data_IF_653896913032
#
_entry.id   IF_653896913032
#
_cell.length_a   1.000
_cell.length_b   1.000
_cell.length_c   1.000
_cell.angle_alpha   90.00
_cell.angle_beta   90.00
_cell.angle_gamma   90.00
#
_symmetry.space_group_name_H-M   'P 1'
#
loop_
_entity.id
_entity.type
_entity.pdbx_description
1 polymer ?
#
# COMPACT_ATOMS: atom_id res chain seq x y z
N UNK A 1 40.19 -10.47 -38.82
CA UNK A 1 38.67 -11.23 -38.54
C UNK A 1 38.62 -12.27 -37.44
N UNK A 2 38.68 -11.48 -36.47
CA UNK A 2 38.65 -12.43 -35.48
C UNK A 2 37.30 -13.04 -34.71
N UNK A 3 36.47 -14.20 -34.74
CA UNK A 3 35.56 -14.23 -34.13
C UNK A 3 35.26 -14.35 -32.62
N UNK A 4 34.94 -13.37 -31.91
CA UNK A 4 34.45 -13.14 -30.57
C UNK A 4 33.00 -14.33 -30.54
N UNK A 5 33.35 -15.55 -30.38
CA UNK A 5 32.51 -16.51 -30.08
C UNK A 5 32.23 -16.19 -28.61
N UNK A 6 30.84 -15.03 -28.57
CA UNK A 6 30.32 -15.32 -26.98
C UNK A 6 29.84 -16.47 -26.66
N UNK A 7 30.61 -17.27 -25.70
CA UNK A 7 29.80 -18.52 -25.16
C UNK A 7 29.17 -18.21 -24.28
N UNK A 8 27.79 -18.24 -24.21
CA UNK A 8 26.54 -18.41 -23.38
C UNK A 8 26.56 -19.69 -22.30
N UNK A 9 27.64 -19.40 -21.58
CA UNK A 9 28.01 -20.39 -20.26
C UNK A 9 26.60 -20.34 -19.57
N UNK A 10 25.78 -21.54 -19.33
CA UNK A 10 24.71 -22.05 -19.11
C UNK A 10 25.22 -21.63 -17.63
N UNK A 11 24.40 -21.23 -16.63
CA UNK A 11 24.30 -21.23 -14.99
C UNK A 11 24.53 -22.43 -14.96
N UNK A 12 26.07 -22.54 -13.92
CA UNK A 12 26.25 -23.64 -12.77
C UNK A 12 24.58 -24.46 -11.93
N UNK A 13 24.97 -25.45 -11.91
CA UNK A 13 23.62 -26.46 -11.11
C UNK A 13 24.78 -27.13 -9.95
N UNK A 14 23.70 -26.98 -9.19
CA UNK A 14 23.76 -28.07 -8.03
C UNK A 14 24.63 -29.45 -8.54
N UNK A 15 24.33 -29.85 -9.57
CA UNK A 15 24.93 -31.51 -10.35
C UNK A 15 26.68 -31.18 -10.81
N UNK A 16 26.99 -29.82 -10.74
CA UNK A 16 28.09 -29.13 -11.27
C UNK A 16 28.95 -28.89 -10.39
N UNK A 17 28.36 -28.13 -9.12
CA UNK A 17 29.11 -28.04 -7.93
C UNK A 17 29.63 -29.23 -7.45
N UNK A 18 28.53 -30.28 -6.88
CA UNK A 18 28.55 -31.96 -6.93
C UNK A 18 29.73 -32.49 -7.10
N UNK A 19 30.07 -32.35 -8.81
CA UNK A 19 31.26 -33.15 -9.53
C UNK A 19 32.43 -32.29 -9.56
N UNK A 20 32.59 -31.30 -9.45
CA UNK A 20 33.85 -30.04 -9.22
C UNK A 20 33.80 -30.85 -7.83
N UNK A 21 33.55 -30.78 -6.65
CA UNK A 21 33.54 -30.65 -4.76
C UNK A 21 34.23 -32.33 -5.15
N UNK A 22 33.88 -33.30 -6.43
CA UNK A 22 34.23 -34.80 -5.78
C UNK A 22 33.03 -35.44 -4.97
N UNK A 23 32.03 -35.24 -5.26
CA UNK A 23 31.19 -35.44 -4.04
C UNK A 23 29.43 -35.79 -4.56
N UNK A 24 28.70 -35.96 -3.98
CA UNK A 24 27.09 -36.13 -3.94
C UNK A 24 26.68 -34.93 -3.81
N UNK A 25 25.35 -34.61 -4.79
CA UNK A 25 24.11 -33.63 -4.92
C UNK A 25 24.00 -33.46 -3.27
N UNK A 26 23.73 -34.76 -2.61
CA UNK A 26 23.13 -34.46 -0.76
C UNK A 26 23.85 -34.04 -0.13
N UNK A 27 25.84 -34.12 -0.15
CA UNK A 27 26.52 -33.62 0.51
C UNK A 27 26.38 -31.91 0.01
N UNK A 28 26.29 -31.75 -1.06
CA UNK A 28 26.45 -30.14 -1.42
C UNK A 28 24.94 -29.61 -0.82
N UNK A 29 23.83 -30.39 -1.00
CA UNK A 29 22.52 -29.97 -0.42
C UNK A 29 22.52 -29.61 1.31
N UNK A 30 23.37 -30.42 1.86
CA UNK A 30 23.47 -30.58 3.28
C UNK A 30 24.30 -29.53 3.53
N UNK A 31 25.12 -28.82 2.91
CA UNK A 31 26.52 -27.98 2.87
C UNK A 31 25.58 -26.42 2.96
N UNK A 32 24.64 -26.12 1.58
CA UNK A 32 24.13 -24.88 1.23
C UNK A 32 22.78 -24.98 2.55
N UNK A 33 22.39 -25.70 3.17
CA UNK A 33 21.73 -25.58 3.92
C UNK A 33 22.06 -25.82 5.68
N UNK A 34 23.21 -25.36 5.38
CA UNK A 34 24.06 -24.97 6.59
C UNK A 34 24.02 -26.46 8.26
N UNK A 35 23.56 -27.73 7.10
CA UNK A 35 23.89 -29.16 8.32
C UNK A 35 25.28 -29.41 7.96
N UNK A 36 26.47 -28.24 8.01
CA UNK A 36 27.70 -28.40 8.07
C UNK A 36 28.38 -29.61 9.22
N UNK A 37 27.92 -30.09 10.23
CA UNK A 37 28.04 -31.06 11.28
C UNK A 37 28.35 -32.03 10.52
N UNK A 38 27.01 -32.24 9.99
CA UNK A 38 27.42 -33.68 9.23
C UNK A 38 28.52 -34.13 7.80
N UNK A 39 29.49 -32.85 7.51
CA UNK A 39 30.15 -33.20 6.69
C UNK A 39 31.82 -32.76 7.74
N UNK A 40 32.53 -33.64 6.72
CA UNK A 40 33.54 -33.66 6.85
C UNK A 40 34.59 -32.09 6.65
N UNK A 41 35.37 -31.78 7.48
CA UNK A 41 36.26 -30.60 7.57
C UNK A 41 36.78 -30.36 5.37
N UNK A 42 37.27 -31.28 5.03
CA UNK A 42 37.84 -31.08 3.65
C UNK A 42 36.90 -31.58 3.24
N UNK A 43 35.58 -32.35 3.05
CA UNK A 43 34.65 -31.68 2.29
C UNK A 43 33.60 -30.69 2.25
N UNK A 44 33.69 -30.34 3.31
CA UNK A 44 33.28 -28.35 3.21
C UNK A 44 33.94 -27.74 2.57
N UNK A 45 35.51 -27.57 2.99
CA UNK A 45 36.20 -27.18 1.73
C UNK A 45 36.33 -26.91 0.23
N UNK A 46 36.04 -28.37 -0.07
CA UNK A 46 36.44 -29.10 -1.55
C UNK A 46 34.84 -27.93 -2.00
N UNK A 47 33.54 -28.55 -1.37
CA UNK A 47 32.34 -28.03 -1.83
C UNK A 47 32.02 -26.16 -1.62
N UNK A 48 33.10 -25.60 -0.72
CA UNK A 48 33.33 -24.14 -0.79
C UNK A 48 34.01 -23.55 -2.38
N UNK A 49 34.96 -23.98 -2.64
CA UNK A 49 35.81 -24.03 -3.45
C UNK A 49 35.18 -24.36 -4.51
N UNK A 50 34.67 -25.25 -4.79
CA UNK A 50 33.44 -25.64 -6.03
C UNK A 50 32.50 -24.59 -6.31
N UNK A 51 31.92 -23.89 -5.26
CA UNK A 51 30.75 -23.52 -5.14
C UNK A 51 31.46 -21.90 -5.70
N UNK A 52 32.23 -21.03 -5.22
CA UNK A 52 33.17 -19.89 -5.64
C UNK A 52 33.99 -20.19 -7.16
N UNK A 53 34.44 -21.26 -7.58
CA UNK A 53 34.97 -20.86 -9.29
C UNK A 53 33.72 -21.55 -9.82
N UNK A 54 32.81 -21.99 -9.48
CA UNK A 54 31.77 -22.03 -10.48
C UNK A 54 31.07 -20.83 -10.44
N UNK A 55 31.10 -19.50 -9.55
CA UNK A 55 30.09 -18.82 -9.07
C UNK A 55 28.46 -19.24 -8.98
N UNK A 56 28.48 -20.56 -8.36
CA UNK A 56 27.49 -20.85 -8.38
C UNK A 56 26.37 -20.61 -7.31
N UNK A 57 25.09 -20.06 -7.57
CA UNK A 57 24.42 -19.46 -6.95
C UNK A 57 23.19 -20.51 -6.87
N UNK A 58 22.41 -21.04 -5.37
CA UNK A 58 21.61 -21.62 -5.04
C UNK A 58 20.37 -21.00 -6.11
N UNK A 59 19.32 -21.97 -6.65
CA UNK A 59 18.52 -21.21 -7.50
C UNK A 59 17.40 -21.25 -5.83
N UNK A 60 16.92 -20.34 -5.76
CA UNK A 60 15.73 -20.56 -4.45
C UNK A 60 14.33 -20.93 -4.90
N UNK A 61 13.57 -20.92 -6.10
CA UNK A 61 12.85 -21.26 -6.60
C UNK A 61 12.97 -22.57 -6.36
N UNK A 62 13.82 -23.00 -7.21
CA UNK A 62 14.16 -24.68 -6.63
C UNK A 62 14.33 -25.22 -5.74
N UNK A 63 14.77 -24.53 -4.86
CA UNK A 63 14.72 -24.84 -3.60
C UNK A 63 13.84 -25.67 -2.75
N UNK A 64 12.82 -24.03 -2.82
CA UNK A 64 11.54 -23.68 -2.46
C UNK A 64 10.41 -25.30 -3.38
N UNK A 65 10.37 -25.63 -4.29
CA UNK A 65 9.87 -26.12 -5.20
C UNK A 65 10.04 -27.48 -3.80
N UNK A 66 11.23 -28.19 -3.56
CA UNK A 66 11.40 -29.50 -2.70
C UNK A 66 10.93 -29.26 -1.34
N UNK A 67 11.08 -28.25 -0.99
CA UNK A 67 10.66 -27.72 0.73
C UNK A 67 8.68 -27.55 0.67
N UNK A 68 8.32 -27.52 -0.46
CA UNK A 68 6.82 -26.79 -0.19
C UNK A 68 6.84 -25.57 0.11
N UNK A 69 8.08 -24.41 0.10
CA UNK A 69 7.92 -23.12 0.74
C UNK A 69 8.87 -22.06 -0.60
N UNK A 70 8.54 -21.80 -1.55
CA UNK A 70 8.96 -20.24 -1.89
C UNK A 70 9.85 -19.42 -1.50
N UNK A 71 8.80 -18.98 -0.31
CA UNK A 71 8.99 -17.71 0.58
C UNK A 71 8.88 -16.60 -0.53
N UNK A 72 7.83 -16.91 -1.49
CA UNK A 72 7.08 -15.38 -2.12
C UNK A 72 6.09 -14.71 -1.35
N UNK A 73 6.27 -13.72 -0.85
CA UNK A 73 4.59 -12.79 -0.53
C UNK A 73 4.46 -11.76 -1.87
N UNK A 74 3.23 -12.18 -2.19
CA UNK A 74 2.99 -11.28 -3.38
C UNK A 74 1.93 -10.14 -2.74
N UNK A 75 2.17 -8.96 -3.11
CA UNK A 75 1.71 -7.47 -2.97
C UNK A 75 0.72 -6.81 -4.22
N UNK A 76 -0.05 -6.62 -4.25
CA UNK A 76 -1.00 -6.21 -5.58
C UNK A 76 -1.54 -4.64 -4.77
N UNK A 77 -0.39 -3.81 -5.62
CA UNK A 77 -0.73 -2.06 -5.18
C UNK A 77 -1.57 -1.80 -6.50
N UNK A 78 -2.42 -0.52 -6.03
CA UNK A 78 -3.37 0.00 -6.62
C UNK A 78 -2.88 0.94 -7.80
N UNK A 79 -2.11 1.91 -6.82
CA UNK A 79 -1.62 3.08 -7.10
C UNK A 79 0.00 3.56 -6.42
N UNK A 80 1.09 3.07 -7.16
CA UNK A 80 2.42 3.48 -6.84
C UNK A 80 2.46 4.59 -6.53
N UNK A 81 1.93 5.86 -7.59
CA UNK A 81 2.61 7.28 -7.24
C UNK A 81 1.74 7.43 -5.98
N UNK A 82 0.81 6.90 -5.54
CA UNK A 82 0.10 7.41 -4.17
C UNK A 82 1.42 6.99 -3.04
N UNK A 83 1.81 8.41 -2.16
CA UNK A 83 2.81 8.28 -0.94
C UNK A 83 2.13 7.06 -0.47
N UNK A 84 1.08 6.84 0.15
CA UNK A 84 0.56 5.92 0.90
C UNK A 84 0.74 4.57 0.73
N UNK A 85 0.63 4.33 -0.75
CA UNK A 85 1.10 3.03 -0.79
C UNK A 85 2.49 2.77 -1.03
N UNK A 86 3.18 3.64 -1.47
CA UNK A 86 4.42 3.54 -1.17
C UNK A 86 5.53 3.63 0.48
N UNK A 87 5.06 4.55 1.15
CA UNK A 87 4.98 3.74 2.84
C UNK A 87 4.49 2.71 3.30
N UNK A 88 3.45 2.12 3.14
CA UNK A 88 2.63 1.24 3.22
C UNK A 88 4.13 -0.20 2.82
N UNK A 89 4.44 0.03 1.41
CA UNK A 89 5.09 -1.46 0.65
C UNK A 89 6.45 -0.88 1.90
N UNK A 90 6.94 -0.11 2.68
CA UNK A 90 8.04 0.56 2.81
C UNK A 90 7.92 -0.99 4.53
N UNK A 91 7.24 -0.50 5.31
CA UNK A 91 6.64 -1.39 6.41
C UNK A 91 6.41 -3.33 5.67
N UNK A 92 5.61 -3.15 4.44
CA UNK A 92 6.44 -4.58 3.90
C UNK A 92 7.33 -5.05 3.77
N UNK A 93 8.30 -4.95 3.34
CA UNK A 93 9.32 -4.92 2.69
C UNK A 93 10.65 -5.36 4.05
N UNK A 94 10.27 -4.44 5.24
CA UNK A 94 10.87 -4.25 6.17
C UNK A 94 10.39 -5.95 6.83
N UNK A 95 9.03 -5.80 7.37
CA UNK A 95 8.79 -7.43 7.60
C UNK A 95 9.10 -8.25 6.51
N UNK A 96 9.00 -8.51 5.25
CA UNK A 96 9.03 -9.65 4.69
C UNK A 96 11.04 -9.91 5.11
N UNK A 97 11.53 -8.41 5.21
CA UNK A 97 13.31 -9.15 5.25
C UNK A 97 13.17 -9.54 7.04
N UNK A 98 12.27 -9.08 7.75
CA UNK A 98 12.58 -9.88 9.34
C UNK A 98 12.34 -11.47 9.22
N UNK A 99 11.11 -11.85 8.34
CA UNK A 99 10.41 -13.35 8.16
C UNK A 99 11.18 -13.71 7.54
N UNK A 100 11.84 -13.04 6.57
CA UNK A 100 12.64 -14.07 5.39
C UNK A 100 12.03 -14.33 3.78
N UNK A 101 11.48 -13.44 3.62
CA UNK A 101 10.22 -13.27 2.41
C UNK A 101 10.71 -12.68 1.15
N UNK A 102 10.60 -12.52 0.04
CA UNK A 102 10.67 -12.33 -0.97
C UNK A 102 9.43 -11.56 -1.21
N UNK A 103 9.26 -9.88 -1.42
CA UNK A 103 7.94 -9.63 -2.23
C UNK A 103 7.74 -9.46 -3.68
N UNK A 104 6.69 -9.40 -3.97
CA UNK A 104 6.60 -9.54 -5.50
C UNK A 104 5.72 -8.56 -5.69
N UNK A 105 5.82 -7.48 -6.06
CA UNK A 105 5.09 -6.33 -5.91
C UNK A 105 4.70 -5.87 -7.86
N UNK A 106 3.52 -5.87 -7.51
CA UNK A 106 2.64 -5.93 -8.73
C UNK A 106 1.98 -4.15 -8.82
N UNK A 107 2.14 -3.70 -9.51
CA UNK A 107 1.49 -2.64 -9.84
C UNK A 107 0.29 -2.24 -10.74
N UNK A 108 -1.23 -1.94 -10.47
CA UNK A 108 -2.10 -2.45 -10.95
C UNK A 108 -2.16 -0.74 -11.89
N UNK A 109 -1.92 0.22 -11.50
CA UNK A 109 -2.05 1.52 -12.14
C UNK A 109 -3.66 2.10 -12.16
N UNK A 110 -4.21 1.41 -10.82
CA UNK A 110 -5.89 1.86 -11.02
C UNK A 110 -6.98 1.03 -12.03
N UNK A 111 -6.65 0.14 -12.80
CA UNK A 111 -7.03 -0.98 -13.70
C UNK A 111 -7.52 -2.19 -13.51
N UNK A 112 -8.75 -2.11 -13.35
CA UNK A 112 -9.28 -3.79 -12.76
C UNK A 112 -8.77 -4.72 -13.39
N UNK A 113 -8.75 -4.66 -14.74
CA UNK A 113 -8.29 -5.60 -15.34
C UNK A 113 -6.62 -6.08 -15.24
N UNK A 114 -6.10 -5.27 -14.91
CA UNK A 114 -4.90 -5.38 -14.66
C UNK A 114 -4.47 -6.22 -13.10
N UNK A 115 -5.46 -5.63 -11.96
CA UNK A 115 -5.48 -6.54 -11.16
C UNK A 115 -6.14 -7.76 -11.48
N UNK A 116 -6.96 -8.17 -12.05
CA UNK A 116 -7.31 -9.53 -12.09
C UNK A 116 -5.68 -10.27 -12.93
N UNK A 117 -5.05 -9.78 -13.74
CA UNK A 117 -4.29 -10.37 -14.56
C UNK A 117 -2.90 -10.63 -13.36
N UNK A 118 -2.86 -9.86 -12.17
CA UNK A 118 -1.65 -9.78 -11.63
C UNK A 118 -2.04 -11.00 -10.72
N UNK A 119 -3.40 -10.98 -10.44
CA UNK A 119 -3.88 -12.06 -9.21
C UNK A 119 -3.31 -13.68 -9.76
N UNK A 120 -3.62 -13.52 -10.90
CA UNK A 120 -3.31 -14.99 -11.87
C UNK A 120 -1.79 -15.00 -12.35
N UNK A 121 -1.13 -14.40 -12.72
CA UNK A 121 0.24 -14.29 -12.08
C UNK A 121 1.02 -14.93 -11.14
N UNK A 122 0.43 -14.35 -9.77
CA UNK A 122 1.17 -14.46 -8.49
C UNK A 122 0.68 -15.21 -8.05
N UNK A 123 -0.46 -16.36 -8.59
CA UNK A 123 -1.38 -17.21 -8.15
C UNK A 123 0.39 -18.44 -9.19
N UNK A 124 -0.28 -18.43 -10.39
CA UNK A 124 1.15 -19.27 -11.00
C UNK A 124 2.28 -19.30 -10.50
N UNK A 125 3.11 -17.76 -10.17
CA UNK A 125 4.30 -17.96 -9.26
C UNK A 125 4.44 -19.01 -7.97
N UNK A 126 3.56 -18.98 -7.70
CA UNK A 126 3.12 -19.80 -6.24
C UNK A 126 3.55 -18.70 -5.16
N UNK A 127 2.92 -17.88 -5.20
CA UNK A 127 3.05 -16.84 -3.51
C UNK A 127 2.78 -17.83 -2.49
N UNK A 128 3.04 -17.53 -1.78
CA UNK A 128 3.12 -18.19 -0.34
C UNK A 128 1.64 -17.59 0.43
N UNK A 129 1.38 -16.05 0.07
CA UNK A 129 0.27 -15.55 0.54
C UNK A 129 0.09 -13.79 -0.17
N UNK A 130 -0.83 -13.30 0.41
CA UNK A 130 -0.88 -12.38 -1.07
C UNK A 130 -1.19 -10.79 0.03
N UNK A 131 -0.91 -9.54 0.27
CA UNK A 131 -1.07 -8.30 0.01
C UNK A 131 -1.93 -7.71 -0.94
N UNK A 132 -3.13 -7.35 -0.29
CA UNK A 132 -4.21 -6.76 -1.45
C UNK A 132 -4.32 -5.79 -0.68
N UNK A 133 -3.99 -4.26 -1.80
CA UNK A 133 -4.81 -3.20 -1.50
C UNK A 133 -5.27 -2.41 -3.08
N UNK A 134 -6.63 -3.45 -3.49
CA UNK A 134 -6.83 -2.99 -4.75
C UNK A 134 -8.09 -2.01 -5.06
N UNK A 135 -8.00 -1.57 -6.18
CA UNK A 135 -9.26 -0.14 -6.43
C UNK A 135 -10.41 -0.61 -7.06
N UNK A 136 -10.78 -1.78 -7.00
CA UNK A 136 -12.11 -2.31 -7.72
C UNK A 136 -12.63 -3.72 -7.51
N UNK A 137 -11.48 -4.44 -6.83
CA UNK A 137 -11.33 -6.03 -7.09
C UNK A 137 -13.02 -6.18 -6.82
N UNK A 138 -13.46 -6.95 -7.31
CA UNK A 138 -14.51 -7.89 -7.20
C UNK A 138 -14.38 -9.14 -6.65
N UNK A 139 -15.62 -9.55 -5.81
CA UNK A 139 -14.99 -11.40 -5.48
C UNK A 139 -14.85 -11.96 -6.17
N UNK A 140 -15.04 -12.05 -7.43
CA UNK A 140 -14.25 -12.90 -8.57
C UNK A 140 -12.92 -12.83 -9.13
N UNK A 141 -12.62 -11.78 -8.87
CA UNK A 141 -11.69 -11.26 -9.08
C UNK A 141 -10.14 -12.17 -7.78
N UNK A 142 -10.95 -12.33 -7.09
CA UNK A 142 -10.10 -12.98 -5.64
C UNK A 142 -10.10 -13.81 -5.76
N UNK A 143 -11.35 -14.48 -5.84
CA UNK A 143 -11.67 -15.93 -6.35
C UNK A 143 -10.74 -17.09 -6.09
N UNK A 144 -9.93 -16.89 -7.58
CA UNK A 144 -8.46 -17.96 -7.49
C UNK A 144 -7.59 -17.95 -6.65
N UNK A 145 -7.70 -17.13 -5.32
CA UNK A 145 -6.72 -17.15 -4.11
C UNK A 145 -7.48 -18.32 -3.46
N UNK A 146 -8.75 -18.24 -3.16
CA UNK A 146 -9.95 -19.23 -2.13
C UNK A 146 -9.22 -20.67 -2.90
N UNK A 147 -9.56 -20.67 -4.18
CA UNK A 147 -9.39 -21.83 -5.00
C UNK A 147 -8.06 -22.75 -5.04
N UNK A 148 -6.91 -21.46 -4.74
CA UNK A 148 -5.21 -22.07 -4.81
C UNK A 148 -4.91 -22.25 -3.00
N UNK A 149 -6.17 -21.95 -2.48
CA UNK A 149 -5.69 -22.07 -0.60
C UNK A 149 -4.65 -20.80 -0.52
N UNK A 150 -4.32 -19.94 -0.98
CA UNK A 150 -3.65 -18.96 -0.74
C UNK A 150 -3.82 -17.60 0.00
N UNK A 151 -3.42 -17.77 1.16
CA UNK A 151 -3.73 -16.65 2.74
C UNK A 151 -3.66 -15.05 1.99
N UNK A 152 -4.84 -14.59 2.16
CA UNK A 152 -4.59 -12.99 1.78
C UNK A 152 -5.03 -12.06 2.66
N UNK A 153 -4.26 -11.14 2.63
CA UNK A 153 -4.56 -9.61 3.67
C UNK A 153 -5.18 -8.46 2.79
N UNK A 154 -6.35 -8.02 3.02
CA UNK A 154 -6.28 -7.06 2.42
C UNK A 154 -6.26 -5.74 3.68
N UNK A 155 -5.73 -4.80 2.84
CA UNK A 155 -5.05 -3.45 3.01
C UNK A 155 -6.04 -2.26 3.19
N UNK A 156 -6.24 -1.66 4.11
CA UNK A 156 -7.16 0.01 3.44
C UNK A 156 -8.62 -0.39 2.90
N UNK A 157 -9.04 -1.25 2.20
CA UNK A 157 -10.34 -1.98 1.74
C UNK A 157 -11.09 -2.84 1.70
N UNK A 158 -12.06 -3.01 1.83
CA UNK A 158 -12.87 -4.48 1.84
C UNK A 158 -13.47 -4.73 0.51
N UNK A 159 -13.15 -5.82 -0.13
CA UNK A 159 -13.87 -6.33 -0.95
C UNK A 159 -15.57 -7.16 -0.89
N UNK A 160 -16.26 -6.73 -1.50
CA UNK A 160 -17.74 -7.30 -0.73
C UNK A 160 -17.75 -8.80 -1.56
N UNK A 161 -17.95 -9.89 -0.58
CA UNK A 161 -17.93 -11.18 -0.96
C UNK A 161 -16.33 -11.79 -0.21
N UNK A 162 -15.70 -11.16 -0.40
CA UNK A 162 -14.81 -11.84 0.15
C UNK A 162 -13.83 -11.59 1.34
N UNK A 163 -14.21 -12.40 2.11
CA UNK A 163 -13.26 -12.48 3.61
C UNK A 163 -11.93 -13.12 3.49
N UNK A 164 -11.21 -11.98 4.19
CA UNK A 164 -9.83 -12.34 4.79
C UNK A 164 -10.00 -10.99 5.82
N UNK A 165 -8.47 -11.32 6.32
CA UNK A 165 -8.03 -10.77 7.55
C UNK A 165 -7.84 -8.89 6.40
N UNK A 166 -8.12 -7.84 7.19
CA UNK A 166 -7.95 -6.38 7.28
C UNK A 166 -7.50 -5.96 7.92
N UNK A 167 -6.51 -5.02 7.68
CA UNK A 167 -5.49 -3.72 7.97
C UNK A 167 -5.74 -2.55 7.59
N UNK A 168 -6.05 -1.56 8.27
CA UNK A 168 -6.23 -0.42 7.79
C UNK A 168 -5.75 0.92 8.61
N UNK A 169 -6.50 1.89 8.22
CA UNK A 169 -6.98 3.25 9.58
C UNK A 169 -8.08 3.18 9.83
N UNK A 170 -8.50 3.71 10.94
CA UNK A 170 -9.30 3.89 11.88
C UNK A 170 -10.13 4.97 11.04
N UNK A 171 -11.25 5.06 10.02
CA UNK A 171 -11.10 5.66 8.86
C UNK A 171 -12.57 6.60 9.88
N UNK A 172 -13.19 6.12 10.72
CA UNK A 172 -14.19 7.02 11.35
C UNK A 172 -13.72 7.98 12.48
N UNK A 173 -12.85 7.34 13.12
CA UNK A 173 -12.02 7.71 13.98
C UNK A 173 -11.10 9.29 13.34
N UNK A 174 -10.62 8.87 12.39
CA UNK A 174 -9.50 9.71 11.56
C UNK A 174 -10.22 11.22 11.19
N UNK A 175 -11.79 10.81 10.32
CA UNK A 175 -13.00 11.84 9.94
C UNK A 175 -13.57 12.94 11.52
N UNK A 176 -13.37 12.03 12.26
CA UNK A 176 -14.22 12.75 13.42
C UNK A 176 -13.05 13.51 14.35
N UNK A 177 -11.97 13.08 14.59
CA UNK A 177 -10.73 14.20 14.59
C UNK A 177 -10.18 15.00 13.58
N UNK A 178 -10.34 14.90 12.76
CA UNK A 178 -10.20 16.16 11.77
C UNK A 178 -11.54 17.18 12.28
N UNK A 179 -12.63 16.69 11.66
CA UNK A 179 -13.64 17.45 12.07
C UNK A 179 -13.72 18.25 13.74
N UNK A 180 -13.35 17.66 14.86
CA UNK A 180 -13.21 17.95 16.25
C UNK A 180 -12.23 18.97 16.28
N UNK A 181 -10.94 19.43 14.72
CA UNK A 181 -10.40 19.78 15.45
C UNK A 181 -10.50 21.34 14.43
N UNK A 182 -11.21 21.07 13.28
CA UNK A 182 -11.58 22.29 12.62
C UNK A 182 -12.63 23.31 13.11
N UNK A 183 -13.70 22.34 13.72
CA UNK A 183 -14.69 22.98 14.58
C UNK A 183 -13.98 23.92 16.26
N UNK A 184 -12.93 23.47 16.29
CA UNK A 184 -12.15 23.62 17.40
C UNK A 184 -11.43 25.10 16.69
N UNK A 185 -11.12 25.33 15.58
CA UNK A 185 -10.43 26.18 15.23
C UNK A 185 -11.20 27.55 14.35
N UNK A 186 -13.29 26.85 14.88
CA UNK A 186 -13.70 28.07 14.70
C UNK A 186 -13.64 27.88 12.76
N UNK A 187 -14.00 26.99 12.58
CA UNK A 187 -14.16 26.99 10.78
C UNK A 187 -16.30 25.84 11.31
N UNK A 188 -16.99 26.63 10.61
CA UNK A 188 -17.89 26.25 10.57
C UNK A 188 -18.66 25.78 9.17
N UNK A 189 -17.71 26.64 8.05
CA UNK A 189 -18.47 26.30 6.15
C UNK A 189 -17.09 25.07 6.31
N UNK A 190 -17.46 23.31 6.46
CA UNK A 190 -16.41 22.68 6.25
C UNK A 190 -16.97 21.65 4.61
N UNK A 191 -15.92 22.02 3.89
CA UNK A 191 -16.03 20.83 2.42
C UNK A 191 -15.82 20.15 2.53
N UNK A 192 -15.95 18.79 2.11
CA UNK A 192 -15.32 16.95 1.90
C UNK A 192 -14.88 17.58 0.66
N UNK A 193 -13.77 16.84 0.27
CA UNK A 193 -13.44 16.55 -1.21
C UNK A 193 -12.72 15.53 -1.31
N UNK A 194 -13.27 14.86 -2.16
CA UNK A 194 -13.36 12.90 -2.38
C UNK A 194 -13.07 13.01 -3.98
N UNK A 195 -12.17 11.57 -4.08
CA UNK A 195 -12.20 11.23 -5.89
C UNK A 195 -13.47 10.43 -5.69
N UNK A 196 -14.02 10.10 -7.09
CA UNK A 196 -15.04 9.25 -7.12
C UNK A 196 -14.77 7.86 -5.98
N UNK A 197 -16.16 7.34 -5.45
CA UNK A 197 -16.12 6.83 -3.94
C UNK A 197 -16.82 5.58 -4.24
N UNK A 198 -17.24 5.23 -4.90
CA UNK A 198 -18.60 4.18 -4.95
C UNK A 198 -17.83 3.26 -4.96
N UNK A 199 -17.03 2.61 -5.52
CA UNK A 199 -16.15 1.67 -5.85
C UNK A 199 -14.86 1.16 -5.04
N UNK A 200 -14.79 2.27 -4.05
CA UNK A 200 -13.39 2.44 -3.14
C UNK A 200 -14.16 2.25 -1.29
N UNK A 201 -13.96 1.40 -0.98
CA UNK A 201 -14.47 1.09 0.62
C UNK A 201 -14.23 2.17 1.63
N UNK A 202 -13.04 2.97 1.76
CA UNK A 202 -12.26 3.26 2.34
C UNK A 202 -12.86 4.85 2.07
N UNK A 203 -12.84 5.42 0.80
CA UNK A 203 -13.69 6.53 0.29
C UNK A 203 -14.52 6.99 0.90
N UNK A 204 -15.98 5.44 0.83
CA UNK A 204 -16.58 5.49 1.54
C UNK A 204 -17.46 5.83 2.69
N UNK A 205 -16.67 4.89 3.09
CA UNK A 205 -16.35 5.00 4.59
C UNK A 205 -16.55 6.53 5.57
N UNK A 206 -15.03 7.05 4.59
CA UNK A 206 -14.69 8.43 5.15
C UNK A 206 -15.29 9.58 4.99
N UNK A 207 -16.24 9.20 3.17
CA UNK A 207 -17.55 9.99 3.26
C UNK A 207 -19.09 10.16 4.13
N UNK A 208 -19.13 9.08 4.51
CA UNK A 208 -20.28 8.53 5.30
C UNK A 208 -20.06 8.98 6.65
N UNK A 209 -18.87 8.99 7.42
CA UNK A 209 -18.23 9.08 8.60
C UNK A 209 -18.58 10.81 8.36
N UNK A 210 -18.16 11.73 7.51
CA UNK A 210 -18.34 12.79 7.52
C UNK A 210 -19.60 13.69 7.77
N UNK A 211 -20.56 12.60 6.91
CA UNK A 211 -22.09 13.57 6.87
C UNK A 211 -22.61 12.91 8.20
N UNK A 212 -22.18 11.85 9.21
CA UNK A 212 -22.69 11.35 9.79
C UNK A 212 -22.37 12.33 11.30
N UNK A 213 -21.13 12.87 10.92
CA UNK A 213 -20.18 13.17 12.09
C UNK A 213 -20.88 15.19 12.33
N UNK A 214 -21.13 15.48 10.84
CA UNK A 214 -21.58 16.85 10.77
C UNK A 214 -23.21 16.62 11.54
N UNK A 215 -24.11 15.65 10.98
CA UNK A 215 -25.28 15.70 11.43
C UNK A 215 -25.78 15.32 12.76
N UNK A 216 -24.92 14.11 13.40
CA UNK A 216 -24.38 14.09 14.91
C UNK A 216 -24.31 15.39 15.92
N UNK A 217 -24.12 16.49 15.34
CA UNK A 217 -23.49 17.80 16.07
C UNK A 217 -24.56 18.96 15.54
N UNK A 218 -25.87 18.57 15.00
CA UNK A 218 -26.41 19.31 14.33
C UNK A 218 -26.41 20.21 13.17
N UNK A 219 -24.98 20.43 12.65
CA UNK A 219 -24.62 21.08 11.36
C UNK A 219 -25.05 20.65 10.60
N UNK A 220 -25.33 21.51 9.38
CA UNK A 220 -25.60 21.47 7.95
C UNK A 220 -24.35 20.78 7.06
N UNK A 221 -24.95 19.60 6.43
CA UNK A 221 -24.30 18.34 5.73
C UNK A 221 -24.13 19.02 4.47
N UNK A 222 -22.97 19.62 3.82
CA UNK A 222 -23.37 20.38 2.64
C UNK A 222 -22.63 18.54 1.80
N UNK A 223 -23.01 19.24 0.18
CA UNK A 223 -22.93 17.95 -0.19
C UNK A 223 -21.27 17.93 -0.50
N UNK A 224 -21.05 16.67 -0.73
CA UNK A 224 -19.55 16.14 -1.17
C UNK A 224 -18.67 16.59 -2.82
N UNK A 225 -18.18 17.19 -3.30
CA UNK A 225 -17.37 17.26 -3.67
C UNK A 225 -16.72 16.53 -4.16
N UNK A 226 -16.63 15.85 -5.22
CA UNK A 226 -16.16 14.76 -6.02
C UNK A 226 -15.39 15.01 -7.24
N UNK A 227 -13.49 15.36 -7.37
CA UNK A 227 -12.72 15.36 -7.71
C UNK A 227 -12.06 14.34 -8.50
N UNK A 228 -12.35 13.95 -9.57
CA UNK A 228 -12.25 12.97 -10.04
C UNK A 228 -10.53 13.20 -11.19
N UNK A 229 -9.28 12.96 -10.48
CA UNK A 229 -8.10 13.52 -10.96
C UNK A 229 -7.81 13.01 -12.21
N UNK A 230 -8.50 11.97 -12.91
CA UNK A 230 -8.17 11.48 -14.39
C UNK A 230 -8.98 12.03 -14.93
N UNK A 231 -9.85 12.56 -15.07
CA UNK A 231 -10.38 13.12 -16.13
C UNK A 231 -10.22 14.66 -15.85
N UNK A 232 -9.94 15.57 -16.76
CA UNK A 232 -9.40 16.76 -16.87
C UNK A 232 -10.85 17.90 -17.07
N UNK A 233 -11.48 17.74 -17.44
CA UNK A 233 -13.09 18.37 -17.91
C UNK A 233 -13.52 17.86 -15.91
N UNK A 234 -13.87 16.88 -15.76
CA UNK A 234 -14.51 16.91 -14.45
C UNK A 234 -13.92 17.40 -13.42
N UNK A 235 -12.54 17.70 -13.45
CA UNK A 235 -11.52 17.94 -12.24
C UNK A 235 -12.07 19.50 -12.22
N UNK A 236 -11.54 20.14 -13.49
CA UNK A 236 -11.74 21.62 -13.40
C UNK A 236 -13.10 21.65 -13.00
N UNK A 237 -14.17 21.21 -13.08
CA UNK A 237 -15.70 21.51 -12.74
C UNK A 237 -15.85 21.18 -11.14
N UNK A 238 -15.29 20.70 -10.90
CA UNK A 238 -14.82 19.65 -9.21
C UNK A 238 -14.08 21.18 -8.55
N UNK A 239 -13.12 21.73 -9.10
CA UNK A 239 -12.34 22.77 -8.56
C UNK A 239 -13.13 24.36 -8.75
N UNK A 240 -13.97 24.01 -9.54
CA UNK A 240 -14.95 25.22 -10.14
C UNK A 240 -16.41 25.71 -8.85
N UNK A 241 -16.20 24.18 -8.22
CA UNK A 241 -16.96 24.27 -7.17
C UNK A 241 -16.66 24.63 -5.81
N UNK A 242 -15.76 24.33 -5.35
CA UNK A 242 -14.41 24.71 -4.62
C UNK A 242 -13.95 25.96 -4.68
N UNK A 243 -14.20 26.90 -5.79
CA UNK A 243 -14.31 27.94 -5.84
C UNK A 243 -15.42 28.85 -5.43
N UNK A 244 -16.64 28.48 -5.96
CA UNK A 244 -18.15 29.00 -5.27
C UNK A 244 -18.52 28.65 -3.88
N UNK A 245 -17.59 27.79 -3.07
CA UNK A 245 -17.99 27.46 -2.29
C UNK A 245 -16.99 28.19 -1.05
N UNK A 246 -15.59 28.30 -1.69
CA UNK A 246 -15.17 29.48 -0.96
C UNK A 246 -15.72 30.97 -0.86
N UNK A 247 -16.20 31.46 -1.89
CA UNK A 247 -16.77 32.63 -2.63
C UNK A 247 -18.15 33.06 -1.62
N UNK A 248 -18.65 32.04 -1.35
CA UNK A 248 -19.73 31.84 -0.12
C UNK A 248 -19.92 32.37 0.62
N UNK A 249 -18.99 31.38 1.51
CA UNK A 249 -18.21 31.56 2.94
C UNK A 249 -17.70 33.16 3.20
N UNK A 250 -16.60 33.77 1.84
CA UNK A 250 -16.28 34.76 2.52
C UNK A 250 -17.74 36.18 1.91
N UNK A 251 -18.52 35.27 1.21
CA UNK A 251 -19.88 36.53 1.58
C UNK A 251 -20.29 36.11 2.37
N UNK A 252 -20.52 35.41 3.56
CA UNK A 252 -20.96 35.36 4.91
C UNK A 252 -20.25 35.71 6.22
N UNK A 253 -18.85 36.47 5.87
CA UNK A 253 -17.55 36.74 6.54
C UNK A 253 -17.02 35.81 7.22
N UNK A 254 -17.03 34.71 6.43
CA UNK A 254 -16.24 33.19 7.00
C UNK A 254 -14.96 32.38 5.95
N UNK A 255 -14.68 32.02 6.72
CA UNK A 255 -13.53 31.26 5.93
C UNK A 255 -13.75 29.97 5.88
N UNK A 256 -14.20 29.28 4.34
CA UNK A 256 -14.08 27.76 4.42
C UNK A 256 -13.13 26.95 4.55
N UNK A 257 -13.13 25.69 5.09
CA UNK A 257 -12.18 24.72 5.26
C UNK A 257 -12.49 23.82 4.58
N UNK A 258 -11.38 23.11 3.38
CA UNK A 258 -11.62 22.06 2.82
C UNK A 258 -10.94 20.98 3.46
N UNK A 259 -11.72 20.17 3.82
CA UNK A 259 -11.55 18.40 4.00
C UNK A 259 -10.89 17.69 3.02
N UNK A 260 -9.76 17.40 2.33
CA UNK A 260 -9.30 16.59 1.30
C UNK A 260 -9.23 15.04 2.22
N UNK A 261 -10.01 14.13 1.66
CA UNK A 261 -9.98 12.40 1.58
C UNK A 261 -8.61 12.19 1.49
N UNK A 262 -7.61 12.53 0.67
CA UNK A 262 -6.02 11.73 0.99
C UNK A 262 -5.03 12.66 -0.36
N UNK A 263 -4.30 12.40 0.17
CA UNK A 263 -3.01 13.13 -0.37
C UNK A 263 -2.95 13.73 -1.67
N UNK A 264 -3.32 12.97 -3.00
CA UNK A 264 -3.44 13.57 -3.94
C UNK A 264 -4.35 14.65 -4.24
N UNK A 265 -5.53 14.70 -3.92
CA UNK A 265 -6.70 15.79 -3.49
C UNK A 265 -6.14 16.44 -2.70
N UNK A 266 -5.48 16.88 -1.73
CA UNK A 266 -5.24 17.72 -0.95
C UNK A 266 -4.16 18.63 -1.79
N UNK A 267 -3.30 17.57 -2.60
CA UNK A 267 -2.09 18.43 -3.23
C UNK A 267 -2.98 19.13 -5.00
N UNK A 268 -3.64 18.53 -5.06
CA UNK A 268 -4.50 19.13 -6.42
C UNK A 268 -5.40 20.45 -5.68
N UNK A 269 -5.58 20.23 -4.67
CA UNK A 269 -6.42 21.87 -4.25
C UNK A 269 -5.38 22.69 -3.92
N UNK A 270 -4.51 22.16 -3.37
CA UNK A 270 -3.56 23.28 -2.85
C UNK A 270 -2.75 23.72 -3.76
N UNK A 271 -2.52 23.17 -5.31
CA UNK A 271 -2.48 23.92 -6.20
C UNK A 271 -2.79 25.21 -7.34
N UNK A 272 -4.42 24.60 -6.92
CA UNK A 272 -5.19 25.11 -7.33
C UNK A 272 -5.56 26.68 -6.66
N UNK A 273 -5.57 26.47 -5.24
CA UNK A 273 -5.54 27.60 -3.94
C UNK A 273 -4.17 28.66 -4.94
N UNK A 274 -3.17 28.17 -4.76
CA UNK A 274 -2.13 28.74 -4.57
C UNK A 274 -2.05 29.42 -6.30
N UNK A 275 -2.80 28.70 -7.13
CA UNK A 275 -2.86 29.27 -8.53
C UNK A 275 -3.76 30.64 -8.69
N UNK A 276 -4.92 30.47 -7.45
CA UNK A 276 -6.45 31.38 -7.32
C UNK A 276 -5.47 32.69 -7.02
N UNK A 277 -5.57 32.21 -5.24
CA UNK A 277 -4.59 33.33 -4.62
C UNK A 277 -3.43 33.72 -3.90
N UNK A 278 -2.37 33.02 -4.71
CA UNK A 278 -0.91 33.56 -5.09
C UNK A 278 -0.44 32.48 -3.37
N UNK A 279 0.86 33.20 -2.65
CA UNK A 279 0.91 32.67 -1.74
C UNK A 279 0.20 32.62 -0.46
N UNK A 280 -0.74 33.46 -0.31
CA UNK A 280 -1.57 33.98 0.59
C UNK A 280 -2.44 32.90 0.73
N UNK A 281 -2.75 32.24 0.09
CA UNK A 281 -4.12 31.11 -0.20
C UNK A 281 -4.81 30.73 0.76
N UNK A 282 -3.89 30.42 2.04
CA UNK A 282 -4.32 30.06 3.43
C UNK A 282 -5.21 31.18 4.08
N UNK A 283 -4.71 32.50 4.18
CA UNK A 283 -5.46 33.35 4.55
C UNK A 283 -7.21 33.46 3.70
N UNK A 284 -7.61 32.85 2.81
CA UNK A 284 -8.76 32.68 2.14
C UNK A 284 -9.74 31.17 2.03
N UNK A 285 -8.59 29.95 2.45
CA UNK A 285 -9.40 28.92 2.58
C UNK A 285 -8.65 28.38 3.67
N UNK A 286 -9.05 27.74 4.32
CA UNK A 286 -8.29 26.11 5.15
C UNK A 286 -8.05 24.88 4.57
N UNK A 287 -7.30 24.44 4.86
CA UNK A 287 -6.76 22.79 4.14
C UNK A 287 -6.40 21.61 5.44
N UNK A 288 -7.10 21.01 5.32
CA UNK A 288 -6.86 19.32 6.10
C UNK A 288 -7.34 17.93 4.81
N UNK A 289 -5.59 17.52 5.15
CA UNK A 289 -5.91 16.43 4.47
C UNK A 289 -6.06 15.24 5.57
N UNK A 290 -6.41 13.99 4.53
CA UNK A 290 -5.40 12.79 5.64
C UNK A 290 -4.59 12.49 4.63
N UNK A 291 -3.78 11.65 4.88
CA UNK A 291 -2.28 11.43 4.44
C UNK A 291 -1.49 12.41 5.03
N UNK A 292 -0.18 12.57 5.37
CA UNK A 292 1.12 13.42 5.84
C UNK A 292 2.29 13.10 4.91
N UNK A 293 2.44 13.19 3.89
CA UNK A 293 3.22 13.16 2.74
C UNK A 293 4.07 14.27 3.00
N UNK A 294 5.42 14.54 2.70
CA UNK A 294 6.92 15.52 3.08
C UNK A 294 6.50 16.83 2.50
N UNK A 295 5.34 16.73 1.63
CA UNK A 295 5.16 18.43 0.90
C UNK A 295 4.07 18.88 1.82
N UNK A 296 3.18 18.25 2.43
CA UNK A 296 2.38 18.59 3.11
C UNK A 296 2.88 19.56 4.44
N UNK A 297 4.06 19.19 5.12
CA UNK A 297 5.13 20.02 5.86
C UNK A 297 5.50 21.30 5.24
N UNK A 298 5.91 20.96 4.11
CA UNK A 298 7.07 22.24 3.48
C UNK A 298 5.91 23.24 2.91
N UNK A 299 4.63 22.97 2.99
CA UNK A 299 3.54 24.18 2.87
C UNK A 299 2.46 24.43 3.76
N UNK A 300 2.93 23.64 5.14
CA UNK A 300 2.07 23.65 6.16
C UNK A 300 0.59 23.30 6.38
N UNK A 301 0.58 22.40 5.86
CA UNK A 301 -1.02 21.45 5.76
C UNK A 301 -1.14 20.80 6.72
N UNK A 302 -2.74 21.12 7.46
CA UNK A 302 -2.93 20.09 8.56
C UNK A 302 -3.43 18.78 8.02
N UNK A 303 -2.79 17.72 8.93
CA UNK A 303 -2.87 16.37 8.14
C UNK A 303 -3.34 15.28 9.15
N UNK A 304 -3.90 14.71 8.92
CA UNK A 304 -4.50 13.20 9.54
C UNK A 304 -3.17 12.16 9.00
N UNK A 305 -2.23 11.97 9.65
CA UNK A 305 -0.99 11.38 9.21
C UNK A 305 -1.57 9.61 9.53
N UNK A 306 -1.18 8.54 9.01
CA UNK A 306 -1.65 7.39 8.89
C UNK A 306 -0.70 6.85 9.21
N UNK A 307 -0.69 5.12 9.89
CA UNK A 307 0.38 4.37 10.54
C UNK A 307 0.63 3.40 9.32
N UNK A 308 0.86 4.32 8.38
CA UNK A 308 1.14 3.64 7.15
C UNK A 308 2.51 2.47 7.13
N UNK A 309 3.34 2.35 7.86
CA UNK A 309 4.54 1.57 7.91
C UNK A 309 3.84 0.37 8.63
N UNK A 310 3.50 1.05 9.84
CA UNK A 310 2.69 -0.17 10.88
C UNK A 310 1.67 -1.19 10.27
N UNK A 311 0.90 -0.30 9.08
CA UNK A 311 -0.18 -0.99 8.02
C UNK A 311 0.61 -2.44 7.26
N UNK A 312 1.77 -1.71 6.65
CA UNK A 312 2.47 -2.30 5.80
C UNK A 312 2.95 -3.64 6.50
N UNK A 313 3.67 -3.89 7.60
CA UNK A 313 4.25 -4.36 8.47
C UNK A 313 3.43 -5.60 9.24
N UNK A 314 2.36 -5.07 9.80
CA UNK A 314 1.46 -5.95 9.96
C UNK A 314 1.01 -6.83 9.13
N UNK A 315 0.42 -6.41 8.39
CA UNK A 315 -0.30 -6.96 7.02
C UNK A 315 0.52 -7.91 6.45
N UNK A 316 2.00 -8.13 7.04
CA UNK A 316 2.78 -9.54 6.53
C UNK A 316 3.08 -10.13 7.85
N UNK A 317 2.86 -10.08 8.89
CA UNK A 317 2.71 -10.98 9.87
C UNK A 317 1.54 -11.02 10.34
N UNK A 318 0.29 -10.59 9.63
CA UNK A 318 -1.14 -11.32 9.21
C UNK A 318 -0.86 -12.57 8.18
N UNK A 319 -0.78 -12.27 7.12
CA UNK A 319 -0.07 -13.18 6.04
C UNK A 319 0.66 -14.51 6.56
N UNK A 320 1.88 -14.18 7.19
CA UNK A 320 2.46 -14.65 7.64
C UNK A 320 1.67 -16.05 9.26
N UNK A 321 1.38 -15.74 9.78
CA UNK A 321 0.72 -16.74 10.77
C UNK A 321 -0.38 -17.54 9.92
N UNK A 322 -1.06 -16.55 9.26
CA UNK A 322 -2.14 -17.67 8.10
C UNK A 322 -0.97 -18.28 7.59
N UNK A 323 -0.26 -18.74 7.29
CA UNK A 323 0.87 -19.36 6.02
C UNK A 323 1.43 -20.67 7.20
N UNK A 324 1.96 -20.34 7.97
CA UNK A 324 1.87 -21.20 9.39
C UNK A 324 0.81 -21.93 9.98
N UNK A 325 -0.37 -21.70 9.25
CA UNK A 325 -1.18 -22.79 9.51
C UNK A 325 -2.20 -21.94 10.78
N UNK A 326 -2.27 -20.87 11.36
CA UNK A 326 -3.24 -19.90 12.65
C UNK A 326 -4.72 -20.44 11.51
N UNK A 327 -5.34 -21.03 12.39
CA UNK A 327 -6.82 -21.13 11.89
C UNK A 327 -7.63 -19.68 12.84
N UNK A 328 -8.91 -19.69 12.37
CA UNK A 328 -10.13 -18.70 13.29
C UNK A 328 -10.61 -17.67 12.38
N UNK A 329 -11.43 -17.04 12.98
CA UNK A 329 -12.14 -15.92 12.02
C UNK A 329 -11.59 -14.56 11.70
N UNK A 330 -11.19 -13.93 10.86
CA UNK A 330 -11.03 -12.68 10.13
C UNK A 330 -10.98 -11.86 11.29
N UNK A 331 -9.68 -11.48 11.18
CA UNK A 331 -8.97 -10.28 12.07
C UNK A 331 -9.12 -9.14 11.02
N UNK A 332 -9.89 -8.01 11.85
CA UNK A 332 -10.21 -6.50 11.50
C UNK A 332 -9.20 -5.87 12.26
N UNK A 333 -8.24 -5.22 11.91
CA UNK A 333 -7.38 -3.99 12.66
C UNK A 333 -7.20 -3.07 12.12
N UNK A 334 -8.06 -2.07 12.86
CA UNK A 334 -8.25 -0.28 12.42
C UNK A 334 -7.33 0.52 13.33
N UNK A 335 -6.20 0.76 12.58
CA UNK A 335 -5.13 1.57 13.40
C UNK A 335 -5.86 3.50 13.56
N UNK A 336 -5.50 3.69 14.58
CA UNK A 336 -5.68 5.36 14.85
C UNK A 336 -4.75 6.08 13.80
N UNK A 337 -5.07 7.00 13.40
CA UNK A 337 -4.53 8.31 12.66
C UNK A 337 -4.03 9.55 13.76
N UNK A 338 -2.66 10.30 13.43
CA UNK A 338 -2.39 11.15 14.08
C UNK A 338 -2.51 12.30 13.58
N UNK A 339 -3.51 13.76 13.83
CA UNK A 339 -3.31 14.95 14.02
C UNK A 339 -1.78 15.74 14.16
N UNK A 340 -1.69 16.18 13.15
CA UNK A 340 -0.47 17.05 12.65
C UNK A 340 -1.29 18.76 12.14
N UNK A 341 -1.39 19.06 13.68
CA UNK A 341 -1.54 20.60 13.12
C UNK A 341 -0.53 21.11 12.62
N UNK A 342 -0.95 22.18 11.37
CA UNK A 342 -0.37 23.12 10.82
C UNK A 342 -0.95 24.40 10.62
N UNK A 343 -0.07 25.29 9.53
CA UNK A 343 -0.03 26.97 9.41
C UNK A 343 -2.03 26.79 8.55
N UNK A 344 -1.96 25.89 7.66
CA UNK A 344 -3.74 25.84 6.83
C UNK A 344 -4.42 25.82 7.38
N UNK A 345 -4.70 25.42 9.23
CA UNK A 345 -6.06 25.63 9.69
C UNK A 345 -5.88 26.26 11.23
N UNK A 346 -4.74 27.06 10.83
CA UNK A 346 -5.15 28.20 12.27
C UNK A 346 -5.58 29.01 12.18
N UNK A 347 -6.47 29.83 13.43
CA UNK A 347 -7.56 30.62 13.58
C UNK A 347 -6.93 31.90 13.22
#
# INVERSE_FOLDING_TARGET
>A
MTDSQSSTTRPATISDVAREAGTGKTSVSRYLNGETHVLSVDLRQRIEAAIARLNYRPNQMARGLKRGRNRLLGMLAADLTNPYTVEVLQGVEAACHALGYMPLICHAANEVEMERRFLQLLTTYRVEGLIVNALGAEEDVLRPLRGAGIPAVLVDRTVEGFEADLIGLDNTDAIETALAHLLAQGFDAIHFVVQPFEHVSSRRVREAAFRAALAARGLAVPSTVVLDLNESGAAAAALADVDARIDDAARRGVRAALFAANAPVALAIARHLRARFGAAWQQQAALLSIDDPEWAELIGITTIRQPTYEIGYKAVEFVHERIDGAAGDVRVAMLPGELIARASTAS
#
